data_IF_765812396440
#
_entry.id   IF_765812396440
#
_cell.length_a   1.000
_cell.length_b   1.000
_cell.length_c   1.000
_cell.angle_alpha   90.00
_cell.angle_beta   90.00
_cell.angle_gamma   90.00
#
_symmetry.space_group_name_H-M   'P 1'
#
loop_
_entity.id
_entity.type
_entity.pdbx_description
1 polymer ?
#
# COMPACT_ATOMS: atom_id res chain seq x y z
N UNK A 1 -36.23 15.37 7.56
CA UNK A 1 -34.96 14.01 6.96
C UNK A 1 -35.15 13.95 5.46
N UNK A 2 -34.21 14.13 4.67
CA UNK A 2 -34.80 14.13 3.81
C UNK A 2 -34.33 12.52 3.08
N UNK A 3 -35.20 11.96 1.99
CA UNK A 3 -34.71 10.16 1.50
C UNK A 3 -32.76 10.00 1.50
N UNK A 4 -32.12 10.82 1.03
CA UNK A 4 -30.64 10.45 1.20
C UNK A 4 -30.25 10.78 2.78
N UNK A 5 -30.07 11.13 3.30
CA UNK A 5 -30.17 11.29 4.50
C UNK A 5 -30.30 9.53 5.44
N UNK A 6 -31.37 9.45 5.27
CA UNK A 6 -32.03 7.96 5.86
C UNK A 6 -31.31 6.46 5.04
N UNK A 7 -31.08 7.25 3.73
CA UNK A 7 -30.52 5.85 3.10
C UNK A 7 -28.64 6.10 3.21
N UNK A 8 -28.31 7.06 3.74
CA UNK A 8 -26.88 6.95 4.10
C UNK A 8 -26.82 6.31 6.15
N UNK A 9 -27.80 6.81 6.43
CA UNK A 9 -28.11 5.99 8.07
C UNK A 9 -28.31 4.55 7.73
N UNK A 10 -29.01 4.13 6.65
CA UNK A 10 -29.24 2.90 6.79
C UNK A 10 -27.54 1.92 6.15
N UNK A 11 -27.63 2.65 5.16
CA UNK A 11 -25.81 1.92 4.66
C UNK A 11 -24.90 2.09 5.74
N UNK A 12 -25.06 2.92 6.50
CA UNK A 12 -24.22 2.87 8.09
C UNK A 12 -24.18 1.72 9.03
N UNK A 13 -25.95 1.51 9.54
CA UNK A 13 -26.27 0.40 10.07
C UNK A 13 -25.58 -1.05 9.64
N UNK A 14 -25.99 -1.60 8.36
CA UNK A 14 -25.90 -2.20 7.26
C UNK A 14 -24.36 -2.54 7.66
N UNK A 15 -23.29 -1.72 6.87
CA UNK A 15 -22.50 -2.24 6.40
C UNK A 15 -21.25 -1.67 8.03
N UNK A 16 -21.81 -1.51 9.24
CA UNK A 16 -20.46 -1.29 9.99
C UNK A 16 -19.71 -2.05 10.62
N UNK A 17 -20.70 -3.34 11.25
CA UNK A 17 -20.08 -4.46 11.50
C UNK A 17 -19.19 -5.36 10.56
N UNK A 18 -19.20 -5.37 9.17
CA UNK A 18 -18.79 -5.89 8.32
C UNK A 18 -17.24 -5.41 8.18
N UNK A 19 -17.84 -3.68 7.94
CA UNK A 19 -16.45 -3.11 8.37
C UNK A 19 -15.45 -3.25 8.96
N UNK A 20 -15.88 -3.62 10.88
CA UNK A 20 -15.24 -3.70 11.46
C UNK A 20 -14.11 -5.74 11.67
N UNK A 21 -15.29 -6.59 11.64
CA UNK A 21 -14.88 -7.75 10.99
C UNK A 21 -14.03 -7.37 10.44
N UNK A 22 -13.57 -6.55 8.98
CA UNK A 22 -12.53 -6.45 8.14
C UNK A 22 -11.63 -5.43 7.96
N UNK A 23 -11.54 -4.98 9.60
CA UNK A 23 -10.42 -3.99 9.88
C UNK A 23 -9.55 -5.17 10.83
N UNK A 24 -10.34 -5.82 11.40
CA UNK A 24 -10.03 -6.75 12.67
C UNK A 24 -9.11 -8.01 12.27
N UNK A 25 -9.72 -8.73 11.37
CA UNK A 25 -9.62 -9.69 11.11
C UNK A 25 -8.57 -10.39 9.55
N UNK A 26 -8.25 -9.04 8.93
CA UNK A 26 -8.11 -8.65 7.47
C UNK A 26 -6.14 -8.34 7.77
N UNK A 27 -5.22 -9.48 8.21
CA UNK A 27 -4.07 -9.02 8.27
C UNK A 27 -3.13 -8.44 7.09
N UNK A 28 -4.10 -8.74 5.91
CA UNK A 28 -3.34 -7.85 4.62
C UNK A 28 -4.21 -6.85 3.84
N UNK A 29 -4.79 -6.04 4.96
CA UNK A 29 -5.61 -5.32 4.38
C UNK A 29 -4.95 -4.02 4.03
N UNK A 30 -4.62 -3.08 2.58
CA UNK A 30 -3.85 -2.24 2.27
C UNK A 30 -3.99 -1.03 3.44
N UNK A 31 -2.64 -0.36 3.66
CA UNK A 31 -2.90 0.67 4.37
C UNK A 31 -3.64 1.83 4.24
N UNK A 32 -4.05 2.30 2.92
CA UNK A 32 -5.32 3.14 2.60
C UNK A 32 -6.62 2.98 2.83
N UNK A 33 -6.82 1.39 2.98
CA UNK A 33 -8.05 1.16 3.34
C UNK A 33 -8.16 1.16 4.89
N UNK A 34 -7.04 0.71 5.40
CA UNK A 34 -7.03 0.73 6.93
C UNK A 34 -7.09 2.08 7.21
N UNK A 35 -6.86 3.18 6.77
CA UNK A 35 -6.47 4.12 7.28
C UNK A 35 -8.38 5.17 7.09
N UNK A 36 -9.33 4.70 5.68
CA UNK A 36 -10.82 4.63 5.70
C UNK A 36 -11.35 4.12 7.07
N UNK A 37 -10.95 2.93 7.47
CA UNK A 37 -11.91 2.41 8.34
C UNK A 37 -11.77 2.64 9.64
N UNK A 38 -10.17 2.89 10.41
CA UNK A 38 -10.02 3.16 11.25
C UNK A 38 -11.33 4.28 11.98
N UNK A 39 -11.49 5.32 11.33
CA UNK A 39 -12.48 6.45 12.23
C UNK A 39 -13.47 6.02 12.45
N UNK A 40 -14.25 4.46 11.01
CA UNK A 40 -15.46 3.34 11.37
C UNK A 40 -15.42 2.98 13.21
N UNK A 41 -14.52 2.22 13.12
CA UNK A 41 -14.09 1.25 14.65
C UNK A 41 -13.80 1.97 15.91
N UNK A 42 -14.12 3.50 15.78
CA UNK A 42 -13.64 3.95 16.85
C UNK A 42 -12.18 4.03 17.82
N UNK A 43 -11.10 3.76 16.67
CA UNK A 43 -9.92 3.91 17.49
C UNK A 43 -8.98 5.00 17.47
N UNK A 44 -9.61 6.02 18.44
CA UNK A 44 -8.96 7.16 18.44
C UNK A 44 -8.07 7.18 19.27
N UNK A 45 -7.12 6.50 19.05
CA UNK A 45 -5.89 6.18 19.52
C UNK A 45 -4.82 6.95 18.22
N UNK A 46 -4.87 8.39 18.64
CA UNK A 46 -3.38 8.92 17.91
C UNK A 46 -2.24 7.86 18.03
N UNK A 47 -1.64 7.40 16.67
CA UNK A 47 -0.95 6.68 16.78
C UNK A 47 0.15 7.74 17.09
N UNK A 48 1.10 7.52 18.61
CA UNK A 48 2.42 8.41 18.69
C UNK A 48 3.28 8.21 17.18
N UNK A 49 3.56 9.38 16.75
CA UNK A 49 4.22 9.76 15.66
C UNK A 49 5.75 9.08 16.09
N UNK A 50 6.24 7.88 16.42
CA UNK A 50 7.55 7.36 16.24
C UNK A 50 7.84 7.03 15.30
N UNK A 51 8.18 8.36 14.34
CA UNK A 51 9.43 8.45 13.43
C UNK A 51 10.49 8.14 14.14
N UNK A 52 10.48 6.15 14.12
CA UNK A 52 11.52 5.61 14.27
C UNK A 52 11.96 4.88 13.02
N UNK A 53 13.25 5.98 12.42
CA UNK A 53 14.31 5.68 11.43
C UNK A 53 15.15 4.02 11.69
N UNK A 54 14.16 3.07 11.34
CA UNK A 54 15.08 1.78 11.18
C UNK A 54 14.49 1.23 9.86
N UNK A 55 15.31 1.64 9.17
CA UNK A 55 14.79 1.29 7.99
C UNK A 55 15.35 -0.11 7.80
N UNK A 56 14.44 -1.30 8.47
CA UNK A 56 14.21 -2.58 7.68
C UNK A 56 13.71 -2.90 6.66
N UNK A 57 14.32 -2.60 6.06
CA UNK A 57 13.47 -3.15 3.96
C UNK A 57 12.83 -3.92 4.22
N UNK A 58 11.64 -3.95 4.49
CA UNK A 58 11.02 -4.94 4.74
C UNK A 58 10.68 -5.45 2.99
N UNK A 59 11.18 -6.89 2.98
CA UNK A 59 11.05 -7.86 1.82
C UNK A 59 9.99 -7.30 1.01
N UNK A 60 9.63 -6.97 0.29
CA UNK A 60 8.66 -6.45 -0.89
C UNK A 60 8.65 -7.53 -2.17
N UNK A 61 7.68 -7.49 -2.96
CA UNK A 61 7.66 -7.99 -4.14
C UNK A 61 7.96 -7.41 -5.05
N UNK A 62 9.17 -7.87 -6.28
CA UNK A 62 9.14 -7.30 -7.43
C UNK A 62 8.01 -6.44 -8.52
N UNK A 63 8.04 -5.71 -8.77
CA UNK A 63 6.23 -4.85 -9.35
C UNK A 63 6.83 -5.49 -11.20
N UNK A 64 8.27 -5.83 -11.59
CA UNK A 64 8.08 -6.40 -13.20
C UNK A 64 8.18 -7.79 -13.28
N UNK A 65 8.20 -8.63 -12.20
CA UNK A 65 7.82 -10.34 -12.70
C UNK A 65 6.37 -10.40 -12.54
N UNK A 66 5.86 -11.13 -12.94
CA UNK A 66 4.35 -11.56 -13.37
C UNK A 66 4.12 -12.06 -11.58
N UNK A 67 2.83 -11.51 -11.44
CA UNK A 67 2.03 -11.87 -10.16
C UNK A 67 2.23 -13.49 -9.66
N UNK A 68 2.26 -14.23 -10.25
CA UNK A 68 2.44 -15.72 -10.09
C UNK A 68 3.66 -15.99 -9.46
N UNK A 69 4.64 -15.32 -9.49
CA UNK A 69 6.51 -15.82 -9.20
C UNK A 69 6.70 -15.26 -7.70
N UNK A 70 5.64 -14.19 -7.75
CA UNK A 70 5.86 -13.54 -5.84
C UNK A 70 7.39 -13.47 -5.38
N UNK A 71 8.30 -12.68 -6.62
CA UNK A 71 9.63 -13.13 -6.46
C UNK A 71 10.11 -11.82 -4.93
N UNK A 72 10.56 -12.17 -3.83
CA UNK A 72 10.89 -11.13 -3.20
C UNK A 72 12.20 -10.51 -3.05
N UNK A 73 12.09 -8.80 -2.85
CA UNK A 73 13.37 -7.87 -3.22
C UNK A 73 13.30 -7.06 -1.96
N UNK A 74 14.69 -6.90 -1.68
CA UNK A 74 15.04 -5.56 -1.14
C UNK A 74 16.00 -4.35 -1.59
N UNK A 75 15.62 -4.34 -2.90
CA UNK A 75 16.41 -3.87 -3.73
C UNK A 75 15.41 -2.53 -4.54
N UNK A 76 15.50 -1.03 -4.28
CA UNK A 76 14.62 -0.20 -5.13
C UNK A 76 15.60 0.58 -6.15
N UNK A 77 14.60 0.72 -7.18
CA UNK A 77 15.23 1.52 -8.26
C UNK A 77 15.52 2.95 -7.91
N UNK A 78 17.08 3.09 -7.58
CA UNK A 78 17.60 4.18 -6.97
C UNK A 78 16.90 5.73 -7.81
N UNK A 79 16.10 5.58 -9.00
CA UNK A 79 15.53 6.94 -9.75
C UNK A 79 13.98 6.93 -9.27
N UNK A 80 13.25 5.98 -9.46
CA UNK A 80 11.63 6.28 -8.84
C UNK A 80 10.92 4.92 -7.44
N UNK A 81 12.23 4.52 -6.76
CA UNK A 81 12.32 3.77 -6.02
C UNK A 81 11.21 2.49 -5.74
N UNK A 82 11.12 2.33 -7.12
CA UNK A 82 10.09 0.66 -7.41
C UNK A 82 10.73 -0.13 -7.56
N UNK A 83 10.22 -1.25 -6.12
CA UNK A 83 10.95 -2.69 -5.85
C UNK A 83 11.35 -3.74 -6.91
N UNK A 84 12.63 -4.00 -7.36
CA UNK A 84 12.61 -4.64 -8.38
C UNK A 84 14.02 -5.71 -7.56
N UNK A 85 13.90 -6.83 -8.78
CA UNK A 85 14.77 -8.07 -8.16
C UNK A 85 15.79 -8.22 -9.27
N UNK A 86 17.22 -8.83 -8.88
CA UNK A 86 18.19 -8.90 -9.72
C UNK A 86 17.99 -9.20 -11.05
N UNK A 87 16.91 -10.05 -11.56
CA UNK A 87 16.96 -10.12 -13.00
C UNK A 87 16.43 -9.18 -13.84
N UNK A 88 15.77 -8.24 -12.73
CA UNK A 88 14.91 -6.95 -13.68
C UNK A 88 15.85 -5.49 -13.25
N UNK A 89 16.93 -5.81 -13.08
CA UNK A 89 18.26 -4.78 -12.88
C UNK A 89 18.06 -4.46 -11.18
N UNK A 90 19.23 -4.30 -10.95
CA UNK A 90 20.14 -4.29 -9.57
C UNK A 90 20.01 -2.95 -8.85
N UNK A 91 20.08 -1.89 -9.58
CA UNK A 91 20.18 -0.11 -9.28
C UNK A 91 19.18 0.54 -9.96
N UNK A 92 18.96 0.49 -11.23
CA UNK A 92 17.82 1.08 -12.00
C UNK A 92 16.88 0.17 -12.53
N UNK A 93 15.41 0.66 -12.85
CA UNK A 93 14.58 -0.64 -13.48
C UNK A 93 14.54 -0.21 -14.75
N UNK A 94 14.25 -1.09 -15.86
CA UNK A 94 14.68 -0.75 -17.20
C UNK A 94 13.49 0.15 -17.48
N UNK A 95 12.49 0.81 -17.35
CA UNK A 95 11.92 2.05 -17.40
C UNK A 95 12.90 3.16 -17.02
N UNK A 96 13.57 3.24 -16.17
CA UNK A 96 14.50 4.30 -15.88
C UNK A 96 15.81 4.46 -16.69
N UNK A 97 16.26 3.68 -17.06
CA UNK A 97 17.74 3.27 -17.59
C UNK A 97 16.94 3.37 -18.86
N UNK A 98 16.51 3.41 -19.91
CA UNK A 98 15.89 3.62 -21.39
C UNK A 98 16.30 5.00 -21.53
N UNK A 99 15.32 6.03 -20.67
CA UNK A 99 16.09 7.35 -20.50
C UNK A 99 17.63 7.65 -20.62
N UNK A 100 18.54 7.16 -20.17
CA UNK A 100 19.92 6.84 -19.72
C UNK A 100 20.80 6.70 -21.17
N UNK A 101 19.75 6.23 -21.97
CA UNK A 101 20.73 6.29 -23.79
C UNK A 101 20.05 7.35 -24.69
N UNK A 102 18.83 7.74 -24.56
CA UNK A 102 18.72 9.06 -24.65
C UNK A 102 19.07 10.62 -25.02
N UNK A 103 20.12 10.56 -23.53
CA UNK A 103 20.51 11.78 -23.13
C UNK A 103 22.01 12.09 -23.76
N UNK A 104 22.17 11.05 -24.67
CA UNK A 104 24.15 10.77 -24.97
C UNK A 104 24.58 10.77 -26.45
N UNK A 105 23.29 11.06 -27.31
CA UNK A 105 23.65 12.34 -28.38
C UNK A 105 23.14 13.49 -28.42
#
# INVERSE_FOLDING_TARGET
MSTSNFMLQLHKQLTIEWQKIRYDQNLRLSKELRAILKPIVGDDQEEPSTFSQKTSHKKTYCNLCHYKKKRHTTTLCSRCEMAICGEHQRKFCPTCTTYILESGQ
#
